data_IF_701647486399
#
_entry.id   IF_701647486399
#
_cell.length_a   1.000
_cell.length_b   1.000
_cell.length_c   1.000
_cell.angle_alpha   90.00
_cell.angle_beta   90.00
_cell.angle_gamma   90.00
#
_symmetry.space_group_name_H-M   'P 1'
#
loop_
_entity.id
_entity.type
_entity.pdbx_description
1 polymer ?
#
# COMPACT_ATOMS: atom_id res chain seq x y z
N UNK A 1 1.00 4.47 -5.02
CA UNK A 1 0.84 2.87 -4.80
C UNK A 1 1.71 3.09 -2.88
N UNK A 2 2.34 3.17 -2.56
CA UNK A 2 3.31 3.53 -1.61
C UNK A 2 2.12 3.75 -0.27
N UNK A 3 1.48 4.75 -0.06
CA UNK A 3 -0.07 5.31 0.83
C UNK A 3 -1.49 3.79 0.85
N UNK A 4 -0.87 2.81 -0.35
CA UNK A 4 -1.83 1.76 -0.02
C UNK A 4 -1.39 0.87 0.40
N UNK A 5 0.05 0.50 0.13
CA UNK A 5 0.53 -0.53 1.00
C UNK A 5 0.73 -0.01 2.44
N UNK A 6 1.08 1.28 3.04
CA UNK A 6 0.95 1.93 4.02
C UNK A 6 -0.59 1.44 5.05
N UNK A 7 -1.50 2.15 4.88
CA UNK A 7 -2.56 1.69 4.76
C UNK A 7 -2.85 0.31 5.38
N UNK A 8 -2.83 -0.59 4.45
CA UNK A 8 -2.88 -2.17 4.21
C UNK A 8 -1.79 -2.77 5.90
N UNK A 9 -0.46 -1.86 5.81
CA UNK A 9 0.59 -2.39 6.89
C UNK A 9 -0.17 -2.30 8.43
N UNK A 10 -0.92 -0.63 7.88
CA UNK A 10 -0.68 0.07 9.30
C UNK A 10 -1.98 -0.50 9.97
N UNK A 11 -2.84 -0.97 9.35
CA UNK A 11 -4.32 -1.36 9.86
C UNK A 11 -3.70 -3.19 10.34
N UNK A 12 -3.13 -4.12 9.86
CA UNK A 12 -3.01 -5.12 10.33
C UNK A 12 -1.80 -5.57 11.04
N UNK A 13 -0.37 -4.60 10.85
CA UNK A 13 0.84 -4.74 11.64
C UNK A 13 0.57 -3.78 13.00
N UNK A 14 1.16 -4.57 14.28
CA UNK A 14 1.50 -3.40 15.36
C UNK A 14 3.54 -3.91 15.53
N UNK A 15 3.71 -2.49 15.51
CA UNK A 15 5.66 -2.97 15.16
C UNK A 15 5.59 -2.55 17.03
N UNK A 16 5.04 -2.81 17.64
CA UNK A 16 4.75 -2.86 19.45
C UNK A 16 5.06 -4.39 19.92
N UNK A 17 4.62 -5.38 18.83
CA UNK A 17 4.46 -6.45 19.19
C UNK A 17 5.00 -7.15 18.03
N UNK A 18 5.32 -8.55 18.43
CA UNK A 18 6.30 -9.07 17.77
C UNK A 18 5.31 -9.98 16.39
N UNK A 19 5.81 -9.61 14.89
CA UNK A 19 4.93 -10.18 13.73
C UNK A 19 4.22 -11.57 13.63
N UNK A 20 4.82 -12.63 14.59
CA UNK A 20 3.27 -13.58 14.72
C UNK A 20 1.73 -13.08 15.59
N UNK A 21 2.09 -11.50 15.79
CA UNK A 21 0.95 -11.03 16.50
C UNK A 21 0.51 -10.27 15.86
N UNK A 22 0.61 -10.01 14.28
CA UNK A 22 -0.18 -9.20 13.23
C UNK A 22 -1.05 -10.03 12.49
N UNK A 23 -1.94 -9.69 11.78
CA UNK A 23 -2.53 -9.88 10.86
C UNK A 23 -2.12 -10.39 9.52
N UNK A 24 -1.14 -11.44 9.35
CA UNK A 24 -0.53 -11.77 8.32
C UNK A 24 -1.12 -11.96 7.69
N UNK A 25 -2.09 -12.90 7.65
CA UNK A 25 -3.42 -13.18 6.61
C UNK A 25 -4.55 -12.39 5.61
N UNK A 26 -4.75 -11.15 6.65
CA UNK A 26 -5.35 -10.28 6.12
C UNK A 26 -4.49 -9.37 5.10
N UNK A 27 -3.34 -8.52 5.64
CA UNK A 27 -2.05 -8.47 4.85
C UNK A 27 -1.78 -8.66 3.43
N UNK A 28 -1.78 -10.41 3.31
CA UNK A 28 -1.97 -10.83 2.31
C UNK A 28 -2.82 -10.86 1.45
N UNK A 29 -4.26 -10.71 2.00
CA UNK A 29 -5.73 -11.01 1.30
C UNK A 29 -5.63 -9.58 0.55
N UNK A 30 -5.35 -8.51 1.83
CA UNK A 30 -5.64 -7.19 1.10
C UNK A 30 -5.01 -6.68 -0.07
N UNK A 31 -3.88 -7.12 0.48
CA UNK A 31 -2.06 -6.33 -0.81
C UNK A 31 -2.42 -7.23 -2.01
N UNK A 32 -3.04 -8.58 -2.13
CA UNK A 32 -3.58 -9.35 -3.63
C UNK A 32 -4.86 -8.30 -4.19
N UNK A 33 -5.42 -8.59 -3.30
CA UNK A 33 -7.11 -8.13 -3.86
C UNK A 33 -6.88 -7.07 -4.03
N UNK A 34 -5.92 -5.70 -4.04
CA UNK A 34 -5.72 -4.36 -4.86
C UNK A 34 -5.26 -4.69 -5.96
N UNK A 35 -4.41 -5.41 -6.07
CA UNK A 35 -3.26 -5.51 -7.07
C UNK A 35 -4.22 -6.63 -8.32
N UNK A 36 -4.89 -7.58 -8.05
CA UNK A 36 -5.72 -8.34 -9.14
C UNK A 36 -4.39 -9.10 -9.22
N UNK A 37 -5.35 -9.42 -10.76
CA UNK A 37 -4.39 -10.02 -11.47
C UNK A 37 -2.47 -9.86 -12.01
N UNK A 38 -2.25 -8.20 -11.10
CA UNK A 38 -1.45 -8.25 -11.51
C UNK A 38 -0.19 -8.93 -10.27
N UNK A 39 -0.94 -9.15 -9.33
CA UNK A 39 -0.33 -10.14 -8.30
C UNK A 39 -0.98 -11.06 -8.20
N UNK A 40 -1.74 -11.87 -8.24
CA UNK A 40 -2.47 -12.96 -8.38
C UNK A 40 -1.56 -14.25 -8.90
N UNK A 41 -0.54 -13.99 -9.54
CA UNK A 41 0.17 -15.07 -10.19
C UNK A 41 1.44 -15.76 -9.12
N UNK A 42 1.75 -14.27 -9.08
CA UNK A 42 2.96 -14.23 -7.80
C UNK A 42 3.09 -14.51 -6.76
N UNK A 43 2.05 -14.11 -5.85
CA UNK A 43 1.80 -14.79 -4.60
C UNK A 43 0.83 -15.85 -4.69
N UNK A 44 0.81 -16.31 -5.52
CA UNK A 44 0.23 -17.70 -5.85
C UNK A 44 0.77 -18.93 -4.84
N UNK A 45 0.33 -19.53 -3.90
CA UNK A 45 0.66 -20.49 -2.51
C UNK A 45 1.42 -19.86 -1.71
N UNK A 46 1.79 -18.26 -1.59
CA UNK A 46 2.00 -17.63 -0.51
C UNK A 46 1.31 -17.89 0.57
N UNK A 47 1.89 -17.97 1.46
CA UNK A 47 1.24 -18.04 3.37
C UNK A 47 1.71 -17.23 4.29
N UNK A 48 0.63 -17.49 5.01
CA UNK A 48 1.45 -16.22 6.62
C UNK A 48 2.52 -17.07 7.02
N UNK A 49 2.76 -18.09 7.13
CA UNK A 49 3.41 -18.83 8.03
C UNK A 49 5.15 -18.40 7.15
N UNK A 50 5.12 -18.24 6.11
CA UNK A 50 5.85 -18.17 4.71
C UNK A 50 6.54 -16.73 4.77
N UNK A 51 5.31 -15.63 5.16
CA UNK A 51 5.91 -14.24 5.51
C UNK A 51 6.26 -13.86 6.48
N UNK A 52 5.90 -14.81 7.60
CA UNK A 52 6.38 -14.70 9.31
C UNK A 52 7.69 -14.93 9.09
N UNK A 53 8.45 -15.64 8.70
CA UNK A 53 9.53 -16.59 8.59
C UNK A 53 10.26 -15.29 8.13
N UNK A 54 9.41 -15.14 6.63
CA UNK A 54 10.92 -14.25 6.04
C UNK A 54 10.34 -12.54 7.27
N UNK A 55 9.84 -12.31 7.88
CA UNK A 55 10.34 -11.40 8.48
C UNK A 55 10.63 -11.05 9.78
N UNK A 56 10.77 -12.63 10.44
CA UNK A 56 11.41 -13.25 11.74
C UNK A 56 12.80 -13.45 11.69
N UNK A 57 13.48 -13.77 10.32
CA UNK A 57 14.82 -13.78 9.70
C UNK A 57 15.42 -12.79 10.14
N UNK A 58 16.63 -13.16 11.15
CA UNK A 58 17.14 -11.81 12.10
C UNK A 58 17.94 -11.65 10.48
N UNK A 59 18.12 -10.72 9.70
CA UNK A 59 19.48 -10.05 8.81
C UNK A 59 20.62 -10.25 9.54
N UNK A 60 21.44 -11.18 10.05
CA UNK A 60 22.40 -11.85 10.54
C UNK A 60 23.72 -11.10 9.80
N UNK A 61 23.41 -10.39 9.16
CA UNK A 61 24.33 -9.43 7.92
C UNK A 61 24.53 -7.65 8.08
N UNK A 62 24.94 -7.58 8.72
CA UNK A 62 25.37 -5.62 8.64
C UNK A 62 25.27 -4.85 7.54
N UNK A 63 24.51 -5.20 6.41
CA UNK A 63 24.63 -4.15 5.23
C UNK A 63 23.63 -5.04 4.50
N UNK A 64 22.02 -4.27 4.59
CA UNK A 64 20.87 -4.26 3.73
C UNK A 64 21.02 -3.48 2.47
N UNK A 65 21.39 -4.01 1.14
CA UNK A 65 21.13 -3.70 0.35
C UNK A 65 20.03 -3.09 0.29
N UNK A 66 19.44 -2.14 0.15
CA UNK A 66 18.00 -1.20 0.18
C UNK A 66 17.85 -1.16 -1.70
N UNK A 67 18.92 -1.65 -2.17
CA UNK A 67 18.31 -1.03 -3.72
C UNK A 67 18.13 -2.48 -4.69
N UNK A 68 18.59 -3.75 -3.93
CA UNK A 68 18.42 -5.05 -4.35
C UNK A 68 17.06 -5.64 -3.48
N UNK A 69 16.38 -5.16 -1.93
CA UNK A 69 16.21 -5.78 -0.76
C UNK A 69 14.69 -6.73 -1.43
N UNK A 70 15.08 -7.85 -0.94
CA UNK A 70 13.94 -8.73 -1.09
C UNK A 70 13.90 -9.82 0.24
N UNK A 71 12.59 -10.04 0.70
CA UNK A 71 12.16 -10.64 1.74
C UNK A 71 12.49 -12.01 1.50
N UNK A 72 13.13 -12.96 2.20
CA UNK A 72 13.68 -14.27 2.01
C UNK A 72 12.32 -14.92 1.67
N UNK A 73 12.09 -16.15 1.15
CA UNK A 73 10.86 -16.92 0.35
C UNK A 73 9.79 -16.43 0.24
N UNK A 74 9.85 -14.69 -0.35
CA UNK A 74 9.10 -13.65 -1.02
C UNK A 74 9.16 -13.87 -2.50
N UNK A 75 8.35 -13.98 -3.43
CA UNK A 75 8.83 -13.56 -4.77
C UNK A 75 9.66 -12.34 -4.86
N UNK A 76 10.19 -12.13 -5.79
CA UNK A 76 11.20 -11.14 -6.31
C UNK A 76 10.04 -10.32 -6.85
N UNK A 77 10.39 -8.36 -7.06
CA UNK A 77 9.93 -7.94 -7.75
C UNK A 77 10.56 -7.65 -9.01
N UNK A 78 9.34 -7.85 -9.65
CA UNK A 78 9.74 -7.87 -11.34
C UNK A 78 10.38 -6.48 -12.05
N UNK A 79 11.90 -6.67 -12.71
CA UNK A 79 12.57 -5.50 -13.58
C UNK A 79 13.17 -4.94 -11.86
N UNK A 80 13.59 -5.68 -11.18
CA UNK A 80 14.12 -4.22 -10.35
C UNK A 80 14.84 -3.44 -10.46
N UNK A 81 14.36 -2.34 -9.59
CA UNK A 81 14.83 -0.95 -10.21
C UNK A 81 15.83 -0.67 -11.29
N UNK A 82 16.06 -1.34 -12.53
CA UNK A 82 17.18 -1.00 -12.99
C UNK A 82 17.76 0.40 -13.77
N UNK A 83 19.03 1.44 -13.85
CA UNK A 83 18.87 1.96 -14.04
C UNK A 83 19.09 3.03 -12.29
N UNK A 84 20.15 4.35 -12.17
CA UNK A 84 19.85 5.07 -11.79
C UNK A 84 19.38 5.75 -11.09
N UNK A 85 18.34 6.30 -12.30
CA UNK A 85 17.08 7.34 -11.41
C UNK A 85 16.13 6.62 -10.94
N UNK A 86 15.81 5.24 -11.23
CA UNK A 86 14.52 4.35 -10.31
C UNK A 86 15.34 3.71 -9.50
N UNK A 87 16.51 3.29 -9.58
CA UNK A 87 17.07 3.59 -7.71
C UNK A 87 17.04 4.10 -6.81
N UNK A 88 17.40 5.84 -7.15
CA UNK A 88 17.66 6.82 -6.94
C UNK A 88 15.79 7.14 -6.12
N UNK A 89 14.88 6.44 -7.25
CA UNK A 89 13.61 7.05 -6.33
C UNK A 89 12.94 5.95 -5.74
N UNK A 90 14.17 4.56 -5.74
CA UNK A 90 12.99 3.48 -4.56
C UNK A 90 14.17 3.99 -3.18
N UNK A 91 15.34 4.56 -3.37
CA UNK A 91 15.98 4.81 -1.96
C UNK A 91 15.34 6.93 -1.63
N UNK A 92 14.49 7.57 -2.31
CA UNK A 92 13.82 8.69 -1.69
C UNK A 92 12.82 7.46 -0.60
N UNK A 93 12.15 7.02 -1.33
CA UNK A 93 10.64 6.45 -0.69
C UNK A 93 11.03 5.73 0.07
N UNK A 94 11.94 4.93 0.62
CA UNK A 94 12.88 3.95 1.52
C UNK A 94 13.52 5.39 2.97
N UNK A 95 13.97 6.51 2.54
CA UNK A 95 13.89 7.39 3.47
C UNK A 95 12.43 8.09 4.08
N UNK A 96 11.91 8.42 2.59
CA UNK A 96 10.43 8.56 3.26
C UNK A 96 9.39 7.67 4.16
N UNK A 97 9.84 5.99 3.57
CA UNK A 97 9.04 5.24 4.98
C UNK A 97 9.76 5.56 6.51
N UNK A 98 11.24 5.53 6.42
CA UNK A 98 12.00 5.50 7.91
C UNK A 98 12.00 6.74 8.34
N UNK A 99 11.86 8.09 7.76
CA UNK A 99 11.54 9.06 8.29
C UNK A 99 10.00 9.52 8.86
N UNK A 100 8.92 8.60 8.61
CA UNK A 100 7.42 8.45 8.95
C UNK A 100 7.13 8.45 10.45
N UNK A 101 7.12 9.34 10.93
CA UNK A 101 6.49 9.74 12.24
C UNK A 101 5.43 9.50 12.46
N UNK A 102 4.28 9.07 11.35
CA UNK A 102 3.10 9.52 11.70
C UNK A 102 2.35 8.05 12.43
N UNK A 103 3.29 7.03 12.19
CA UNK A 103 2.77 5.57 12.68
C UNK A 103 3.46 5.40 13.90
N UNK A 104 3.32 3.95 14.91
CA UNK A 104 3.18 3.82 16.11
C UNK A 104 4.90 3.23 16.13
N UNK A 105 5.31 3.75 17.48
CA UNK A 105 6.98 3.13 17.58
C UNK A 105 7.27 2.41 18.23
N UNK A 106 8.12 1.36 17.65
CA UNK A 106 7.77 -0.08 18.58
C UNK A 106 8.90 -0.90 18.37
N UNK A 107 9.53 -1.56 19.15
CA UNK A 107 10.55 -2.97 18.68
C UNK A 107 11.28 -3.18 17.26
N UNK A 108 9.46 -3.59 16.36
CA UNK A 108 9.40 -4.03 15.31
C UNK A 108 9.25 -3.09 14.45
N UNK A 109 9.68 -1.72 14.23
CA UNK A 109 9.10 -0.65 13.35
C UNK A 109 10.15 -0.76 12.20
N UNK A 110 11.20 -1.29 12.36
CA UNK A 110 12.33 -1.28 11.47
C UNK A 110 11.24 -2.68 10.28
N UNK A 111 10.71 -3.75 11.09
CA UNK A 111 10.42 -5.06 10.49
C UNK A 111 9.25 -4.33 9.99
N UNK A 112 8.06 -3.56 10.27
CA UNK A 112 7.07 -3.08 9.76
C UNK A 112 7.92 -1.82 8.66
N UNK A 113 8.94 -1.59 8.18
CA UNK A 113 9.44 -0.31 7.29
C UNK A 113 9.65 -1.18 6.24
N UNK A 114 10.24 -2.78 6.43
CA UNK A 114 11.04 -3.43 5.18
C UNK A 114 9.77 -4.33 4.62
N UNK A 115 8.86 -4.67 5.71
CA UNK A 115 7.47 -4.90 4.48
C UNK A 115 7.14 -3.94 4.27
N UNK A 116 6.99 -2.40 4.63
CA UNK A 116 5.90 -1.14 3.36
C UNK A 116 6.88 -1.72 2.65
N UNK A 117 8.40 -1.27 2.42
CA UNK A 117 9.01 -1.28 1.15
C UNK A 117 8.89 -2.24 0.46
N UNK A 118 9.23 -3.37 0.95
CA UNK A 118 9.36 -4.82 0.07
C UNK A 118 7.66 -4.67 -0.71
N UNK A 119 6.72 -4.50 -0.34
CA UNK A 119 5.46 -4.58 -0.83
C UNK A 119 5.10 -3.56 -1.69
N UNK A 120 5.84 -2.22 -1.32
CA UNK A 120 5.44 -1.21 -1.94
C UNK A 120 6.06 -0.93 -3.56
N UNK A 121 7.48 -1.81 -3.08
CA UNK A 121 8.67 -2.56 -4.36
C UNK A 121 8.15 -3.09 -5.55
N UNK A 122 7.46 -3.97 -4.76
CA UNK A 122 6.97 -5.13 -5.87
C UNK A 122 5.66 -5.00 -6.21
N UNK A 123 5.05 -4.03 -5.98
CA UNK A 123 3.61 -3.49 -6.65
C UNK A 123 4.15 -2.25 -7.67
N UNK A 124 5.35 -1.22 -7.22
CA UNK A 124 5.32 -0.44 -8.25
C UNK A 124 6.45 -0.99 -9.73
N UNK A 125 7.10 -2.48 -8.92
CA UNK A 125 7.93 -3.25 -10.02
C UNK A 125 6.89 -3.36 -10.87
N UNK A 126 5.86 -4.50 -10.11
CA UNK A 126 5.02 -4.63 -11.13
C UNK A 126 4.09 -4.27 -12.00
N UNK A 127 3.74 -2.85 -12.12
CA UNK A 127 3.38 -2.14 -12.47
C UNK A 127 4.27 -1.40 -13.60
N UNK A 128 5.43 -1.07 -13.35
CA UNK A 128 6.46 -0.93 -14.35
C UNK A 128 6.63 -1.96 -15.13
N UNK A 129 6.47 -3.68 -15.02
CA UNK A 129 6.63 -4.56 -15.69
C UNK A 129 5.28 -4.37 -16.80
N UNK A 130 4.17 -4.38 -16.05
CA UNK A 130 3.40 -4.24 -17.63
C UNK A 130 3.33 -3.17 -18.52
N UNK A 131 3.68 -2.08 -18.02
CA UNK A 131 3.96 -0.58 -19.15
C UNK A 131 4.85 -1.26 -19.73
N UNK A 132 5.85 -1.63 -19.73
CA UNK A 132 7.41 -2.04 -20.42
C UNK A 132 6.28 -3.22 -21.38
N UNK A 133 5.90 -3.99 -20.84
CA UNK A 133 5.31 -5.03 -21.97
C UNK A 133 4.27 -4.79 -23.02
N UNK A 134 3.56 -3.58 -22.31
CA UNK A 134 2.51 -3.28 -23.07
C UNK A 134 3.08 -2.38 -24.42
N UNK A 135 4.01 -2.21 -24.10
CA UNK A 135 5.04 -1.08 -25.71
C UNK A 135 4.41 -0.01 -26.05
N UNK A 136 3.45 0.38 -25.30
CA UNK A 136 2.94 2.08 -25.35
C UNK A 136 4.31 2.88 -24.80
N UNK A 137 3.76 3.71 -25.73
CA UNK A 137 5.06 5.21 -25.15
C UNK A 137 4.07 6.18 -23.52
N UNK A 138 5.49 6.70 -23.20
CA UNK A 138 5.30 7.09 -21.84
C UNK A 138 4.21 8.46 -21.82
N UNK A 139 4.11 9.02 -23.04
CA UNK A 139 2.71 10.14 -23.20
C UNK A 139 1.54 9.18 -23.30
N UNK A 140 1.36 8.39 -23.69
CA UNK A 140 0.11 7.80 -23.56
C UNK A 140 -0.63 6.56 -22.45
N UNK A 141 0.17 6.64 -21.88
CA UNK A 141 0.41 5.90 -20.74
C UNK A 141 0.04 6.83 -19.34
N UNK A 142 0.53 7.92 -19.66
CA UNK A 142 0.53 9.09 -18.64
C UNK A 142 -1.31 10.14 -19.21
N UNK A 143 -1.97 9.65 -20.41
CA UNK A 143 -3.01 10.49 -20.57
C UNK A 143 -3.99 9.02 -20.23
N UNK A 144 -3.48 7.91 -20.22
CA UNK A 144 -4.60 6.97 -19.88
C UNK A 144 -4.34 7.05 -17.91
N UNK A 145 -3.18 6.80 -16.86
CA UNK A 145 -3.36 7.51 -15.31
C UNK A 145 -3.91 8.73 -15.50
N UNK A 146 -4.02 9.96 -15.96
CA UNK A 146 -4.75 10.69 -16.25
C UNK A 146 -5.84 10.91 -16.07
N UNK A 147 -6.45 9.98 -17.33
CA UNK A 147 -8.26 9.85 -17.34
C UNK A 147 -9.00 9.04 -15.88
N UNK A 148 -7.84 7.89 -16.45
CA UNK A 148 -8.44 6.86 -14.60
C UNK A 148 -8.60 7.87 -13.32
N UNK A 149 -7.61 8.95 -13.15
CA UNK A 149 -7.63 9.78 -11.78
C UNK A 149 -8.70 10.38 -11.95
N UNK A 150 -8.79 11.31 -12.56
CA UNK A 150 -10.00 12.12 -12.79
C UNK A 150 -11.62 11.35 -13.04
N UNK A 151 -11.22 10.29 -14.11
CA UNK A 151 -12.78 9.74 -13.53
C UNK A 151 -13.32 9.32 -12.47
N UNK A 152 -12.27 8.16 -11.19
CA UNK A 152 -12.14 8.35 -10.18
C UNK A 152 -12.70 9.23 -9.21
N UNK A 153 -12.15 10.57 -9.33
CA UNK A 153 -11.79 11.20 -8.41
C UNK A 153 -13.32 11.94 -8.86
N UNK A 154 -13.75 12.18 -9.82
CA UNK A 154 -15.43 12.94 -10.66
C UNK A 154 -16.12 12.04 -9.90
N UNK A 155 -16.40 10.59 -9.88
CA UNK A 155 -17.22 9.89 -8.88
C UNK A 155 -17.40 10.14 -7.89
N UNK A 156 -16.12 9.23 -6.84
CA UNK A 156 -16.16 9.64 -5.63
C UNK A 156 -16.72 11.21 -4.84
N UNK A 157 -16.14 11.97 -5.55
CA UNK A 157 -16.50 13.82 -5.11
C UNK A 157 -18.14 13.74 -5.04
N UNK A 158 -18.64 12.97 -6.56
CA UNK A 158 -19.66 13.16 -6.69
C UNK A 158 -20.81 12.83 -5.69
N UNK A 159 -20.25 11.34 -5.63
CA UNK A 159 -21.25 10.57 -4.27
C UNK A 159 -20.82 11.17 -2.54
N UNK A 160 -19.69 11.94 -2.87
CA UNK A 160 -19.24 12.23 -1.50
C UNK A 160 -20.55 14.15 -0.95
N UNK A 161 -20.29 14.43 -2.39
CA UNK A 161 -21.77 15.67 -2.38
C UNK A 161 -23.07 14.89 -2.05
N UNK A 162 -23.45 13.84 -2.79
CA UNK A 162 -24.85 13.31 -2.54
C UNK A 162 -24.83 13.16 -0.85
N UNK A 163 -24.27 12.35 -0.26
CA UNK A 163 -23.89 11.89 0.93
C UNK A 163 -24.47 12.84 1.96
N UNK A 164 -23.06 14.37 1.46
CA UNK A 164 -23.24 15.37 2.52
C UNK A 164 -25.02 15.84 2.51
N UNK A 165 -24.97 16.09 1.32
CA UNK A 165 -26.28 16.70 0.80
C UNK A 165 -27.38 15.97 2.08
N UNK A 166 -27.62 14.32 2.01
CA UNK A 166 -28.03 13.49 2.44
C UNK A 166 -28.22 13.73 4.00
N UNK A 167 -26.77 13.94 4.76
CA UNK A 167 -26.69 13.77 5.85
C UNK A 167 -27.30 15.38 6.43
N UNK A 168 -27.03 16.60 5.53
CA UNK A 168 -27.25 17.89 5.94
C UNK A 168 -29.10 18.11 6.16
N UNK A 169 -29.60 17.29 5.16
CA UNK A 169 -30.90 17.49 5.20
C UNK A 169 -31.81 16.26 6.53
N UNK A 170 -31.02 15.28 6.75
CA UNK A 170 -31.20 14.74 7.31
C UNK A 170 -31.18 15.49 9.06
N UNK A 171 -30.33 16.09 8.93
CA UNK A 171 -30.29 17.36 10.44
C UNK A 171 -30.50 18.45 10.70
N UNK A 172 -31.03 18.88 9.48
CA UNK A 172 -32.05 19.78 9.51
C UNK A 172 -33.54 18.93 9.66
N UNK A 173 -34.43 18.05 9.59
CA UNK A 173 -35.28 17.49 9.61
C UNK A 173 -34.98 16.81 11.14
N UNK A 174 -34.26 16.59 11.76
CA UNK A 174 -34.18 16.15 13.42
C UNK A 174 -34.50 17.66 13.93
N UNK A 175 -33.21 18.64 14.08
CA UNK A 175 -33.48 20.06 14.12
C UNK A 175 -35.14 20.30 14.12
N UNK A 176 -35.94 20.29 13.04
CA UNK A 176 -36.99 20.83 13.18
C UNK A 176 -37.65 19.96 13.87
N UNK A 177 -37.50 18.33 14.01
CA UNK A 177 -38.58 17.84 14.94
C UNK A 177 -38.60 18.05 16.44
N UNK A 178 -36.83 18.61 16.94
CA UNK A 178 -36.74 18.67 18.17
C UNK A 178 -37.40 20.40 18.73
N UNK A 179 -37.35 21.15 17.26
CA UNK A 179 -38.26 22.60 17.78
C UNK A 179 -39.75 22.21 17.83
N UNK A 180 -40.18 20.99 17.34
CA UNK A 180 -41.84 21.15 17.34
C UNK A 180 -42.12 20.12 18.57
N UNK A 181 -40.88 19.63 19.64
CA UNK A 181 -41.37 18.55 20.23
C UNK A 181 -40.95 19.45 21.83
N UNK A 182 -39.90 20.74 22.05
CA UNK A 182 -39.73 21.68 22.97
C UNK A 182 -39.89 23.09 22.29
N UNK A 183 -41.29 23.75 22.31
CA UNK A 183 -41.69 24.91 21.93
C UNK A 183 -40.89 25.62 23.34
#
# INVERSE_FOLDING_TARGET
MQAIVDDIVFHNADPQKHPRNWNLGLILKEYINIGGNLLDDAFAGITEEALLESLTKPEESSSIDINSFCLPNMPKPPNSFRGIRKKCSSLKRWLCICSDDSYKNGRYRTTTNLLRKYLGDFLIASYCSVIEESGYDDTYIREIERAVLLKTVDCFWRDHLINMNRLSSAVLSIIQGLVEIFP
#
